data_IF_066998936638
#
_entry.id   IF_066998936638
#
_cell.length_a   1.000
_cell.length_b   1.000
_cell.length_c   1.000
_cell.angle_alpha   90.00
_cell.angle_beta   90.00
_cell.angle_gamma   90.00
#
_symmetry.space_group_name_H-M   'P 1'
#
loop_
_entity.id
_entity.type
_entity.pdbx_description
1 polymer ?
#
# COMPACT_ATOMS: atom_id res chain seq x y z
N UNK A 1 -13.43 -20.61 1.15
CA UNK A 1 -14.23 -21.50 0.20
C UNK A 1 -16.22 -21.92 0.96
N UNK A 2 -15.29 -22.36 2.09
CA UNK A 2 -16.80 -22.57 3.02
C UNK A 2 -17.64 -21.41 3.15
N UNK A 3 -17.17 -20.42 3.78
CA UNK A 3 -17.85 -18.83 3.93
C UNK A 3 -18.66 -18.42 2.59
N UNK A 4 -18.44 -18.46 1.41
CA UNK A 4 -18.89 -17.96 -0.17
C UNK A 4 -20.65 -19.02 -0.54
N UNK A 5 -19.87 -20.69 0.00
CA UNK A 5 -21.09 -21.60 -0.01
C UNK A 5 -22.18 -21.46 0.99
N UNK A 6 -22.01 -21.22 2.20
CA UNK A 6 -22.75 -21.12 3.53
C UNK A 6 -23.79 -19.67 3.01
N UNK A 7 -23.74 -18.57 2.36
CA UNK A 7 -24.09 -17.71 1.83
C UNK A 7 -24.88 -18.20 0.90
N UNK A 8 -24.65 -19.06 -0.19
CA UNK A 8 -25.12 -19.37 -1.41
C UNK A 8 -26.02 -20.17 -0.82
N UNK A 9 -26.24 -20.86 0.16
CA UNK A 9 -27.66 -21.44 0.51
C UNK A 9 -27.97 -21.46 1.83
N UNK A 10 -27.60 -20.11 2.22
CA UNK A 10 -28.37 -19.81 3.35
C UNK A 10 -27.99 -20.44 4.33
N UNK A 11 -27.32 -21.34 4.74
CA UNK A 11 -26.85 -21.97 5.68
C UNK A 11 -26.06 -21.22 6.78
N UNK A 12 -26.39 -21.08 8.33
CA UNK A 12 -25.31 -20.34 9.23
C UNK A 12 -24.19 -20.71 9.27
N UNK A 13 -23.65 -19.02 9.41
CA UNK A 13 -22.26 -19.15 8.94
C UNK A 13 -21.37 -19.92 10.59
N UNK A 14 -21.02 -20.36 10.58
CA UNK A 14 -20.00 -21.16 11.68
C UNK A 14 -18.98 -20.53 11.43
N UNK A 15 -18.17 -19.83 10.93
CA UNK A 15 -16.74 -19.05 10.84
C UNK A 15 -16.85 -17.66 10.31
N UNK A 16 -16.89 -16.76 11.47
CA UNK A 16 -17.09 -15.37 11.67
C UNK A 16 -15.39 -14.86 10.91
N UNK A 17 -15.16 -14.69 9.79
CA UNK A 17 -13.89 -14.01 9.16
C UNK A 17 -14.18 -11.95 9.81
N UNK A 18 -13.26 -11.79 9.90
CA UNK A 18 -13.34 -10.20 9.69
C UNK A 18 -13.36 -8.76 8.64
N UNK A 19 -13.56 -10.11 7.49
CA UNK A 19 -13.59 -9.37 6.53
C UNK A 19 -12.79 -9.56 4.92
N UNK A 20 -12.60 -9.50 4.07
CA UNK A 20 -11.72 -9.10 2.85
C UNK A 20 -10.50 -8.54 3.61
N UNK A 21 -8.86 -8.89 2.94
CA UNK A 21 -7.80 -8.21 2.78
C UNK A 21 -7.82 -7.34 1.47
N UNK A 22 -7.96 -6.39 2.29
CA UNK A 22 -7.25 -4.89 0.86
C UNK A 22 -5.82 -4.86 0.98
N UNK A 23 -5.20 -4.96 -0.28
CA UNK A 23 -3.92 -4.08 -0.29
C UNK A 23 -3.65 -3.19 -1.66
N UNK A 24 -3.69 -2.23 -1.50
CA UNK A 24 -3.17 -1.41 -2.08
C UNK A 24 -2.22 -1.15 -3.11
N UNK A 25 -2.24 -0.39 -4.22
CA UNK A 25 -1.33 -0.20 -5.31
C UNK A 25 0.30 0.21 -4.72
N UNK A 26 1.05 -0.24 -5.33
CA UNK A 26 2.26 0.02 -5.17
C UNK A 26 3.06 -0.90 -3.72
N UNK A 27 2.50 -1.55 -3.10
CA UNK A 27 2.70 -2.68 -1.80
C UNK A 27 3.67 -3.62 -2.14
N UNK A 28 5.02 -3.56 -1.36
CA UNK A 28 5.60 -4.50 -1.92
C UNK A 28 5.39 -5.83 -0.32
N UNK A 29 5.05 -6.92 -0.50
CA UNK A 29 5.56 -7.73 0.39
C UNK A 29 6.51 -8.72 0.46
N UNK A 30 6.94 -9.05 1.58
CA UNK A 30 8.27 -10.11 1.37
C UNK A 30 7.49 -11.38 1.27
N UNK A 31 8.64 -12.50 1.44
CA UNK A 31 8.18 -13.57 1.55
C UNK A 31 7.94 -14.03 3.10
N UNK A 32 6.82 -15.04 2.76
CA UNK A 32 6.54 -15.72 3.91
C UNK A 32 5.64 -14.75 4.97
N UNK A 33 4.83 -14.17 4.24
CA UNK A 33 4.13 -12.86 5.28
C UNK A 33 3.04 -13.61 5.65
N UNK A 34 2.16 -13.38 6.77
CA UNK A 34 0.85 -14.05 6.93
C UNK A 34 0.12 -12.72 7.21
N UNK A 35 -1.13 -12.14 6.17
CA UNK A 35 -2.24 -11.30 6.65
C UNK A 35 -3.33 -11.81 6.76
N UNK A 36 -3.57 -11.37 8.33
CA UNK A 36 -5.23 -11.78 8.86
C UNK A 36 -6.25 -11.02 8.25
N UNK A 37 -7.50 -11.96 8.61
CA UNK A 37 -8.86 -11.21 7.62
C UNK A 37 -9.22 -9.72 8.27
N UNK A 38 -9.49 -8.82 7.14
CA UNK A 38 -9.93 -7.65 7.60
C UNK A 38 -8.77 -6.26 7.31
N UNK A 39 -7.62 -6.63 7.00
CA UNK A 39 -6.54 -5.84 7.22
C UNK A 39 -6.39 -5.49 5.71
N UNK A 40 -6.28 -3.69 5.90
CA UNK A 40 -5.89 -3.29 5.00
C UNK A 40 -4.30 -2.87 4.77
N UNK A 41 -3.55 -2.92 3.94
CA UNK A 41 -2.34 -2.53 3.72
C UNK A 41 -2.16 -1.53 2.60
N UNK A 42 -2.31 -0.23 2.93
CA UNK A 42 -2.39 0.76 2.15
C UNK A 42 -1.54 1.66 0.91
N UNK A 43 -1.86 2.23 0.31
CA UNK A 43 -0.86 2.09 -0.86
C UNK A 43 0.54 2.40 -0.75
N UNK A 44 1.94 2.13 -1.77
CA UNK A 44 2.95 2.32 -1.40
C UNK A 44 3.95 1.55 0.07
N UNK A 45 2.84 0.64 0.95
CA UNK A 45 3.26 -0.09 2.03
C UNK A 45 4.54 -0.92 1.59
N UNK A 46 5.52 -0.96 2.72
CA UNK A 46 6.27 -2.63 2.81
C UNK A 46 5.86 -3.87 3.92
N UNK A 47 5.94 -4.68 4.03
CA UNK A 47 5.78 -5.57 4.66
C UNK A 47 6.91 -6.43 4.68
N UNK A 48 8.05 -6.33 5.66
CA UNK A 48 9.15 -6.85 5.81
C UNK A 48 9.01 -9.35 5.73
N UNK A 49 9.54 -9.76 4.91
CA UNK A 49 9.46 -11.13 4.93
C UNK A 49 9.42 -11.62 6.66
N UNK A 50 8.53 -12.68 6.61
CA UNK A 50 8.13 -13.61 8.15
C UNK A 50 7.06 -12.53 8.76
N UNK A 51 6.55 -11.50 8.57
CA UNK A 51 6.01 -10.88 9.14
C UNK A 51 4.35 -11.33 9.47
N UNK A 52 3.60 -11.41 10.52
CA UNK A 52 2.86 -11.48 11.01
C UNK A 52 1.79 -10.08 10.97
N UNK A 53 1.03 -9.91 9.73
CA UNK A 53 0.33 -8.53 9.83
C UNK A 53 -0.92 -8.80 10.65
N UNK A 54 -1.52 -8.19 11.86
CA UNK A 54 -2.30 -8.42 12.45
C UNK A 54 -3.46 -7.17 12.43
N UNK A 55 -3.32 -6.21 11.67
CA UNK A 55 -3.43 -4.84 12.27
C UNK A 55 -3.71 -4.12 10.96
N UNK A 56 -4.30 -3.05 10.29
CA UNK A 56 -4.03 -2.54 8.74
C UNK A 56 -3.32 -2.17 8.87
N UNK A 57 -2.23 -1.59 8.09
CA UNK A 57 -0.76 -0.79 7.51
C UNK A 57 -1.37 0.70 6.61
N UNK A 58 -0.46 1.81 7.62
CA UNK A 58 -0.76 2.56 6.94
C UNK A 58 -0.03 3.43 5.67
N UNK A 59 -0.39 4.25 5.12
CA UNK A 59 0.21 4.22 3.37
C UNK A 59 1.60 4.62 3.26
N UNK A 60 2.93 3.81 2.52
CA UNK A 60 4.19 4.49 2.45
C UNK A 60 4.51 3.96 3.99
N UNK A 61 4.18 3.30 4.57
CA UNK A 61 4.76 2.57 5.61
C UNK A 61 5.73 1.27 5.60
N UNK A 62 6.85 1.51 6.66
CA UNK A 62 7.19 -0.40 6.44
C UNK A 62 6.86 -1.23 7.59
N UNK A 63 6.51 -1.82 7.84
CA UNK A 63 6.15 -2.73 8.90
C UNK A 63 6.88 -4.16 8.68
N UNK A 64 7.23 -4.88 9.99
CA UNK A 64 7.79 -5.91 10.62
C UNK A 64 7.93 -6.86 11.57
N UNK A 65 7.53 -8.07 11.52
CA UNK A 65 7.64 -8.90 12.91
C UNK A 65 6.47 -9.49 13.01
N UNK A 66 6.35 -10.07 13.56
CA UNK A 66 5.65 -10.87 14.52
C UNK A 66 4.81 -10.51 16.19
N UNK A 67 3.81 -9.92 16.01
CA UNK A 67 3.09 -9.00 15.52
C UNK A 67 3.74 -7.97 14.22
N UNK A 68 3.53 -7.86 13.49
CA UNK A 68 3.96 -6.78 12.35
C UNK A 68 3.83 -5.56 12.74
N UNK A 69 4.48 -4.34 13.42
CA UNK A 69 4.88 -3.12 13.75
C UNK A 69 5.11 -1.96 12.45
N UNK A 70 4.58 -0.81 12.24
CA UNK A 70 5.51 0.20 11.68
C UNK A 70 6.69 0.36 12.25
N UNK A 71 7.55 0.38 11.46
CA UNK A 71 8.88 1.02 12.40
C UNK A 71 9.55 2.04 11.43
N UNK A 72 9.24 2.68 10.16
CA UNK A 72 9.27 4.21 9.84
C UNK A 72 8.16 4.24 8.76
N UNK A 73 8.11 5.28 7.82
CA UNK A 73 7.16 6.03 6.68
C UNK A 73 8.89 6.06 5.88
N UNK A 74 8.29 5.56 4.10
CA UNK A 74 9.45 5.61 3.84
C UNK A 74 9.48 7.01 3.64
N UNK A 75 8.39 7.80 3.27
CA UNK A 75 8.76 9.46 2.67
C UNK A 75 8.13 10.47 4.35
N UNK A 76 8.51 11.26 4.00
CA UNK A 76 7.55 12.49 4.90
C UNK A 76 6.36 12.32 4.60
N UNK A 77 5.25 13.03 5.57
CA UNK A 77 3.86 12.82 5.38
C UNK A 77 3.79 13.92 4.15
N UNK A 78 4.09 14.65 3.59
CA UNK A 78 3.44 16.14 2.93
C UNK A 78 3.88 15.10 1.51
N UNK A 79 5.20 14.22 1.47
CA UNK A 79 5.13 13.46 0.40
C UNK A 79 4.34 12.39 -0.01
N UNK A 80 4.30 11.41 1.42
CA UNK A 80 3.45 11.06 1.08
C UNK A 80 1.76 11.63 0.44
N UNK A 81 1.36 12.31 1.07
CA UNK A 81 -0.02 13.29 0.75
C UNK A 81 0.10 13.32 -0.93
N UNK A 82 1.10 14.20 -1.73
CA UNK A 82 1.39 14.44 -2.66
C UNK A 82 1.08 13.10 -3.25
N UNK A 83 1.98 12.12 -3.04
CA UNK A 83 1.95 10.78 -4.09
C UNK A 83 0.30 9.96 -3.74
N UNK A 84 -0.20 10.36 -2.95
CA UNK A 84 -1.63 9.93 -2.59
C UNK A 84 -2.41 10.38 -3.78
N UNK A 85 -2.19 11.84 -3.84
CA UNK A 85 -3.12 12.72 -4.59
C UNK A 85 -2.71 12.23 -6.23
N UNK A 86 -1.63 12.36 -6.54
CA UNK A 86 -0.88 12.05 -7.65
C UNK A 86 -1.35 10.34 -8.20
N UNK A 87 -1.64 9.73 -7.80
CA UNK A 87 -2.58 8.46 -8.06
C UNK A 87 -1.93 7.64 -8.92
N UNK A 88 -1.00 7.78 -9.24
CA UNK A 88 0.24 7.14 -10.70
C UNK A 88 -0.08 5.96 -11.00
N UNK A 89 -0.72 4.71 -10.32
CA UNK A 89 -1.13 3.52 -10.14
C UNK A 89 -2.24 3.70 -11.53
N UNK A 90 -2.74 4.59 -11.22
CA UNK A 90 -4.35 5.05 -12.40
C UNK A 90 -3.70 5.84 -13.33
N UNK A 91 -2.91 5.92 -13.78
CA UNK A 91 -2.42 6.54 -15.31
C UNK A 91 -2.04 5.53 -16.45
N UNK A 92 -2.56 6.20 -17.31
CA UNK A 92 -1.93 5.36 -18.80
C UNK A 92 -0.68 4.84 -19.02
N UNK A 93 -0.29 3.71 -19.78
CA UNK A 93 1.06 3.36 -19.91
C UNK A 93 1.82 4.26 -20.61
N UNK A 94 0.86 5.26 -21.94
CA UNK A 94 1.63 6.42 -21.87
C UNK A 94 1.93 7.49 -21.27
N UNK A 95 0.98 7.85 -20.45
CA UNK A 95 1.74 9.02 -19.51
C UNK A 95 2.61 8.32 -18.40
N UNK A 96 2.96 6.98 -17.78
CA UNK A 96 3.54 6.43 -17.14
C UNK A 96 5.29 6.69 -17.90
N UNK A 97 5.27 6.15 -19.23
CA UNK A 97 6.24 6.32 -19.98
C UNK A 97 6.98 7.56 -20.32
N UNK A 98 5.98 8.81 -20.42
CA UNK A 98 6.33 10.19 -20.69
C UNK A 98 6.75 10.67 -19.41
N UNK A 99 6.15 9.95 -18.37
CA UNK A 99 6.86 10.01 -16.43
C UNK A 99 7.90 9.74 -16.10
N UNK A 100 8.71 9.25 -16.69
CA UNK A 100 10.24 8.35 -16.55
C UNK A 100 10.71 9.19 -15.50
N UNK A 101 10.80 10.36 -15.69
CA UNK A 101 11.61 10.75 -14.59
C UNK A 101 11.13 10.78 -13.39
N UNK A 102 9.85 10.87 -13.06
CA UNK A 102 8.87 10.23 -11.60
C UNK A 102 9.43 9.30 -10.76
N UNK A 103 9.56 8.29 -11.60
CA UNK A 103 9.66 6.97 -10.89
C UNK A 103 11.60 6.67 -10.74
N UNK A 104 12.11 8.20 -11.55
CA UNK A 104 13.40 8.21 -11.23
C UNK A 104 14.08 8.73 -10.21
N UNK A 105 12.90 9.32 -9.68
CA UNK A 105 13.44 10.57 -8.57
C UNK A 105 13.53 9.93 -6.85
N UNK A 106 14.39 10.20 -6.93
CA UNK A 106 14.61 9.55 -4.75
C UNK A 106 13.91 10.93 -3.98
N UNK A 107 12.54 9.80 -3.94
CA UNK A 107 11.45 11.09 -3.17
C UNK A 107 11.78 11.34 -1.43
N UNK A 108 13.04 10.57 -1.30
CA UNK A 108 13.86 10.26 -0.03
C UNK A 108 14.17 11.90 -0.02
N UNK A 109 14.59 12.10 -0.71
CA UNK A 109 15.53 13.46 -0.48
C UNK A 109 15.27 14.56 -0.62
N UNK A 110 13.96 15.02 -1.27
CA UNK A 110 12.96 16.10 -1.76
C UNK A 110 13.03 16.54 -0.10
N UNK A 111 13.52 17.88 0.28
CA UNK A 111 12.61 18.80 0.92
C UNK A 111 11.68 19.94 1.16
N UNK A 112 11.02 20.01 2.09
CA UNK A 112 9.63 20.52 2.38
C UNK A 112 9.58 21.74 1.16
N UNK A 113 10.87 22.77 0.93
CA UNK A 113 10.83 23.64 -0.02
C UNK A 113 11.16 23.49 -1.26
N UNK A 114 11.41 21.75 -1.75
CA UNK A 114 11.58 20.97 -2.74
C UNK A 114 10.08 21.01 -3.49
N UNK A 115 8.97 21.06 -2.77
CA UNK A 115 7.82 19.81 -3.34
C UNK A 115 7.40 20.34 -4.29
N UNK A 116 6.65 21.11 -4.98
CA UNK A 116 6.64 21.84 -6.36
C UNK A 116 7.45 21.04 -7.53
N UNK A 117 8.51 20.34 -7.11
CA UNK A 117 9.55 19.90 -8.49
C UNK A 117 8.35 18.28 -8.27
N UNK A 118 7.94 18.13 -7.26
CA UNK A 118 6.76 16.18 -7.85
C UNK A 118 5.68 16.67 -8.82
N UNK A 119 5.25 18.16 -9.22
CA UNK A 119 4.34 17.75 -10.34
C UNK A 119 5.05 18.66 -11.15
N UNK A 120 6.28 19.79 -11.35
CA UNK A 120 7.17 19.92 -12.67
C UNK A 120 7.41 18.35 -13.28
N UNK A 121 7.98 17.10 -12.91
CA UNK A 121 8.11 16.27 -13.08
C UNK A 121 7.24 15.05 -14.26
N UNK A 122 6.14 15.44 -13.53
CA UNK A 122 4.55 15.53 -14.39
C UNK A 122 4.19 15.94 -15.52
N UNK A 123 3.93 15.36 -16.77
CA UNK A 123 3.81 16.11 -17.99
C UNK A 123 2.52 15.51 -18.30
N UNK A 124 1.45 16.01 -18.62
CA UNK A 124 0.07 15.82 -18.80
C UNK A 124 -0.01 15.17 -20.08
#
# INVERSE_FOLDING_TARGET
MQHRFQRRYNFPELVRTKGAINIGNGVWIGDNVTILPGVEIANGAVIGAGSIVTKSIPPYSIAVGNPAKVIKKRFSDQIIEQLQEINWWDWSEEKIKNNRRFFETDFSQIKKDEMFMINKVIVD
#
